data_IF_711891189666
#
_entry.id   IF_711891189666
#
_cell.length_a   1.000
_cell.length_b   1.000
_cell.length_c   1.000
_cell.angle_alpha   90.00
_cell.angle_beta   90.00
_cell.angle_gamma   90.00
#
_symmetry.space_group_name_H-M   'P 1'
#
loop_
_entity.id
_entity.type
_entity.pdbx_description
1 polymer ?
#
# COMPACT_ATOMS: atom_id res chain seq x y z
N UNK A 1 43.49 -17.23 -5.01
CA UNK A 1 42.63 -16.59 -4.23
C UNK A 1 41.82 -14.94 -5.06
N UNK A 2 41.05 -15.21 -5.65
CA UNK A 2 40.96 -14.08 -6.74
C UNK A 2 39.98 -13.27 -5.84
N UNK A 3 40.27 -12.49 -4.81
CA UNK A 3 39.08 -11.40 -4.29
C UNK A 3 39.19 -10.20 -5.15
N UNK A 4 38.25 -9.95 -6.16
CA UNK A 4 37.97 -8.86 -6.87
C UNK A 4 37.61 -7.91 -6.56
N UNK A 5 37.75 -7.05 -7.04
CA UNK A 5 37.35 -5.38 -6.59
C UNK A 5 35.91 -5.08 -6.71
N UNK A 6 35.13 -5.25 -5.05
CA UNK A 6 34.05 -5.17 -5.23
C UNK A 6 33.80 -3.45 -5.47
N UNK A 7 33.04 -3.18 -6.80
CA UNK A 7 32.80 -1.77 -6.62
C UNK A 7 31.47 -1.56 -5.84
N UNK A 8 31.73 -0.52 -4.57
CA UNK A 8 30.30 -0.34 -4.08
C UNK A 8 30.35 -0.05 -2.59
N UNK A 9 31.63 0.89 -2.36
CA UNK A 9 31.61 1.00 -0.64
C UNK A 9 30.27 1.41 0.06
N UNK A 10 30.27 0.55 1.10
CA UNK A 10 29.15 0.41 2.10
C UNK A 10 28.99 1.44 2.42
N UNK A 11 29.72 2.73 2.60
CA UNK A 11 28.91 4.12 2.79
C UNK A 11 27.42 4.63 2.48
N UNK A 12 27.21 4.51 1.77
CA UNK A 12 25.99 4.92 1.17
C UNK A 12 24.50 3.93 1.65
N UNK A 13 24.91 2.81 3.08
CA UNK A 13 23.91 2.17 3.18
C UNK A 13 22.82 3.02 4.70
N UNK A 14 21.67 3.18 3.89
CA UNK A 14 20.84 3.58 5.35
C UNK A 14 20.73 5.04 5.15
N UNK A 15 21.11 5.77 4.22
CA UNK A 15 21.11 6.88 3.41
C UNK A 15 19.99 7.54 3.62
N UNK A 16 18.94 6.70 2.86
CA UNK A 16 17.56 7.52 2.53
C UNK A 16 16.79 6.66 3.71
N UNK A 17 16.86 6.04 4.42
CA UNK A 17 16.26 5.99 5.63
C UNK A 17 16.45 6.60 6.62
N UNK A 18 17.77 7.22 7.15
CA UNK A 18 17.75 8.57 7.80
C UNK A 18 17.54 10.25 7.26
N UNK A 19 17.64 9.91 6.19
CA UNK A 19 16.75 11.29 5.18
C UNK A 19 15.43 11.33 5.52
N UNK A 20 14.74 10.87 5.15
CA UNK A 20 13.46 10.67 5.24
C UNK A 20 12.93 11.09 7.10
N UNK A 21 11.91 11.71 7.05
CA UNK A 21 11.35 12.30 8.46
C UNK A 21 10.40 11.42 8.82
N UNK A 22 10.92 10.88 10.22
CA UNK A 22 10.27 9.82 10.53
C UNK A 22 8.74 9.93 11.31
N UNK A 23 7.69 9.91 10.01
CA UNK A 23 6.35 10.16 10.48
C UNK A 23 5.63 8.87 11.36
N UNK A 24 5.19 9.58 12.75
CA UNK A 24 4.68 8.37 13.67
C UNK A 24 3.13 8.05 12.95
N UNK A 25 2.96 6.80 12.97
CA UNK A 25 1.80 6.44 12.27
C UNK A 25 0.15 7.00 13.34
N UNK A 26 -0.50 7.77 12.13
CA UNK A 26 -1.46 8.24 12.90
C UNK A 26 -2.30 6.94 13.29
N UNK A 27 -3.09 7.31 14.46
CA UNK A 27 -4.31 6.03 14.92
C UNK A 27 -5.47 6.17 14.18
N UNK A 28 -5.41 5.20 13.35
CA UNK A 28 -6.47 4.68 12.19
C UNK A 28 -7.81 4.03 13.38
N UNK A 29 -8.71 4.27 12.52
CA UNK A 29 -9.80 3.30 12.86
C UNK A 29 -9.85 2.12 12.53
N UNK A 30 -10.05 1.35 13.55
CA UNK A 30 -9.82 0.13 13.31
C UNK A 30 -11.29 -0.30 12.33
N UNK A 31 -10.11 -1.16 11.07
CA UNK A 31 -11.47 -1.64 10.30
C UNK A 31 -12.11 -2.66 10.51
N UNK A 32 -13.60 -2.63 10.44
CA UNK A 32 -14.56 -4.33 10.61
C UNK A 32 -13.92 -5.52 9.70
N UNK A 33 -14.09 -6.26 10.02
CA UNK A 33 -13.77 -7.76 9.46
C UNK A 33 -14.75 -8.76 9.45
N UNK A 34 -14.37 -9.62 8.72
CA UNK A 34 -15.25 -10.58 8.23
C UNK A 34 -16.50 -10.57 7.88
N UNK A 35 -17.70 -10.80 7.97
CA UNK A 35 -19.01 -11.07 7.13
C UNK A 35 -19.52 -8.95 7.39
N UNK A 36 -19.08 -8.39 8.19
CA UNK A 36 -19.65 -6.84 8.19
C UNK A 36 -18.85 -6.26 7.21
N UNK A 37 -17.29 -6.79 6.93
CA UNK A 37 -16.64 -6.07 6.05
C UNK A 37 -17.09 -6.74 4.69
N UNK A 38 -17.70 -7.99 4.56
CA UNK A 38 -17.58 -8.42 2.73
C UNK A 38 -19.60 -7.87 2.28
N UNK A 39 -20.04 -7.30 3.73
CA UNK A 39 -21.81 -6.81 3.47
C UNK A 39 -21.37 -5.27 3.12
N UNK A 40 -20.34 -4.35 3.69
CA UNK A 40 -19.88 -2.92 3.42
C UNK A 40 -19.09 -3.26 2.04
N UNK A 41 -18.62 -4.12 1.01
CA UNK A 41 -17.75 -3.80 0.22
C UNK A 41 -18.96 -4.41 -0.92
N UNK A 42 -19.84 -5.57 -0.65
CA UNK A 42 -20.85 -5.71 -1.63
C UNK A 42 -21.77 -4.29 -1.96
N UNK A 43 -22.01 -4.16 -1.06
CA UNK A 43 -22.85 -2.09 -0.86
C UNK A 43 -22.35 -1.37 -1.49
N UNK A 44 -21.25 -1.34 -1.16
CA UNK A 44 -20.18 0.06 -1.99
C UNK A 44 -19.71 -0.49 -3.62
N UNK A 45 -19.66 -1.72 -3.99
CA UNK A 45 -19.41 -2.60 -4.70
C UNK A 45 -20.35 -2.08 -6.23
N UNK A 46 -22.07 -2.54 -5.60
CA UNK A 46 -23.25 -2.87 -6.31
C UNK A 46 -24.08 -2.30 -5.82
N UNK A 47 -24.62 -1.98 -5.18
CA UNK A 47 -25.71 -1.58 -4.35
C UNK A 47 -25.70 -0.06 -4.47
N UNK A 48 -24.89 0.87 -4.47
CA UNK A 48 -24.67 2.64 -4.19
C UNK A 48 -24.05 2.97 -5.72
N UNK A 49 -23.41 1.87 -6.51
CA UNK A 49 -23.04 2.48 -7.51
C UNK A 49 -23.62 2.73 -8.65
N UNK A 50 -23.89 4.30 -8.78
CA UNK A 50 -24.80 4.30 -10.67
C UNK A 50 -23.72 4.30 -11.46
N UNK A 51 -24.29 3.33 -12.46
CA UNK A 51 -23.12 2.96 -13.55
C UNK A 51 -22.70 4.79 -14.08
N UNK A 52 -21.97 5.00 -14.29
CA UNK A 52 -21.39 6.29 -14.65
C UNK A 52 -21.18 5.83 -16.32
N UNK A 53 -21.41 6.69 -17.40
CA UNK A 53 -20.23 6.82 -18.60
C UNK A 53 -18.78 7.35 -18.43
N UNK A 54 -17.90 6.26 -18.62
CA UNK A 54 -16.51 6.25 -18.28
C UNK A 54 -15.47 5.13 -18.03
N UNK A 55 -14.26 5.84 -17.74
CA UNK A 55 -13.71 4.74 -17.09
C UNK A 55 -13.79 4.50 -15.92
N UNK A 56 -14.19 3.75 -15.13
CA UNK A 56 -14.48 3.56 -13.75
C UNK A 56 -12.87 3.32 -12.92
N UNK A 57 -12.90 4.30 -11.86
CA UNK A 57 -12.41 4.77 -11.19
C UNK A 57 -11.89 2.99 -10.15
N UNK A 58 -10.75 2.65 -10.19
CA UNK A 58 -11.43 1.17 -9.34
C UNK A 58 -11.04 1.58 -7.80
N UNK A 59 -12.03 1.05 -6.81
CA UNK A 59 -12.12 1.59 -5.98
C UNK A 59 -10.21 0.37 -5.26
N UNK A 60 -9.95 1.43 -4.20
CA UNK A 60 -8.63 0.79 -3.71
C UNK A 60 -8.62 -0.30 -2.94
N UNK A 61 -9.97 -0.49 -2.81
CA UNK A 61 -10.01 -1.32 -1.85
C UNK A 61 -10.54 -3.35 -2.36
N UNK A 62 -10.54 -3.19 -4.00
CA UNK A 62 -11.43 -4.17 -4.45
C UNK A 62 -9.81 -5.30 -4.36
N UNK A 63 -8.40 -4.86 -3.84
CA UNK A 63 -7.41 -5.47 -4.05
C UNK A 63 -6.95 -6.03 -2.49
N UNK A 64 -8.34 -7.02 -1.66
CA UNK A 64 -8.12 -7.33 0.00
C UNK A 64 -8.86 -8.85 -0.12
N UNK A 65 -8.81 -9.35 -1.02
CA UNK A 65 -8.39 -10.75 -0.58
C UNK A 65 -6.98 -11.09 -0.70
N UNK A 66 -6.23 -11.60 0.18
CA UNK A 66 -4.50 -11.93 0.08
C UNK A 66 -3.92 -10.81 -0.15
N UNK A 67 -3.63 -10.17 0.89
CA UNK A 67 -2.60 -9.71 1.25
C UNK A 67 -2.09 -9.00 2.76
N UNK A 68 -2.17 -9.53 3.69
CA UNK A 68 -1.33 -8.84 4.94
C UNK A 68 0.13 -9.17 4.16
N UNK A 69 0.26 -8.15 3.85
CA UNK A 69 2.15 -7.92 3.58
C UNK A 69 2.03 -6.51 3.33
N UNK A 70 2.79 -5.63 4.19
CA UNK A 70 3.43 -4.46 4.06
C UNK A 70 3.13 -3.47 3.17
N UNK A 71 2.64 -2.17 3.37
CA UNK A 71 2.65 -0.83 3.39
C UNK A 71 3.77 -0.72 2.36
N UNK A 72 3.34 -0.48 0.96
CA UNK A 72 4.23 0.29 -0.41
C UNK A 72 3.57 1.05 -0.34
N UNK A 73 3.79 2.94 0.34
CA UNK A 73 3.81 3.95 -0.89
C UNK A 73 4.67 4.30 -1.75
N UNK A 74 4.13 3.82 -2.98
CA UNK A 74 5.13 4.11 -4.22
C UNK A 74 4.30 5.63 -5.07
N UNK A 75 5.32 6.74 -4.97
CA UNK A 75 4.91 8.27 -4.89
C UNK A 75 5.52 7.85 -6.68
N UNK A 76 3.94 8.39 -7.28
CA UNK A 76 3.86 8.78 -8.65
C UNK A 76 5.03 10.18 -8.71
N UNK A 77 5.50 9.80 -10.10
CA UNK A 77 6.37 11.06 -10.27
C UNK A 77 5.19 12.11 -11.32
#
# INVERSE_FOLDING_TARGET
>A
MLKGKVHGSPACAGKIRQQTPKVAKQEKKKTTTGQAKQQMQYNQCFVNVVPTFGKKKAPVSILICQKNKNNLHIPQQ
#
